data_IF_623178059642
#
_entry.id   IF_623178059642
#
_cell.length_a   1.000
_cell.length_b   1.000
_cell.length_c   1.000
_cell.angle_alpha   90.00
_cell.angle_beta   90.00
_cell.angle_gamma   90.00
#
_symmetry.space_group_name_H-M   'P 1'
#
loop_
_entity.id
_entity.type
_entity.pdbx_description
1 polymer ?
#
# COMPACT_ATOMS: atom_id res chain seq x y z
N UNK A 1 -10.54 10.43 -3.08
CA UNK A 1 -8.87 11.24 -2.65
C UNK A 1 -8.38 9.80 -2.59
N UNK A 2 -6.81 9.67 -2.64
CA UNK A 2 -6.15 8.88 -2.79
C UNK A 2 -5.18 9.19 -1.21
N UNK A 3 -5.12 8.86 -0.36
CA UNK A 3 -4.64 8.95 0.85
C UNK A 3 -2.97 8.02 1.13
N UNK A 4 -3.39 6.89 0.76
CA UNK A 4 -1.67 6.17 0.70
C UNK A 4 -1.74 5.46 -0.66
N UNK A 5 -0.33 4.86 -0.83
CA UNK A 5 -0.10 3.90 -1.88
C UNK A 5 1.36 3.42 -1.56
N UNK A 6 0.94 2.02 -1.73
CA UNK A 6 2.25 1.44 -2.22
C UNK A 6 2.45 0.50 -3.18
N UNK A 7 3.52 0.19 -3.79
CA UNK A 7 4.31 -0.48 -4.83
C UNK A 7 5.28 -1.45 -4.70
N UNK A 8 5.19 -2.99 -5.32
CA UNK A 8 6.14 -3.83 -4.99
C UNK A 8 8.27 -3.39 -5.62
N UNK A 9 8.06 -2.66 -6.68
CA UNK A 9 8.99 -2.25 -7.60
C UNK A 9 9.78 -1.26 -8.48
N UNK A 10 8.20 -0.59 -9.04
CA UNK A 10 8.01 -0.06 -10.19
C UNK A 10 8.17 1.25 -9.57
N UNK A 11 9.47 2.09 -9.45
CA UNK A 11 9.36 3.50 -8.75
C UNK A 11 9.06 4.55 -9.09
N UNK A 12 9.33 4.55 -10.85
CA UNK A 12 8.71 5.41 -12.06
C UNK A 12 7.51 5.95 -11.86
N UNK A 13 6.62 4.76 -11.93
CA UNK A 13 5.18 4.37 -11.89
C UNK A 13 4.69 5.22 -10.56
N UNK A 14 4.99 4.93 -9.51
CA UNK A 14 4.96 5.18 -8.03
C UNK A 14 5.07 6.55 -8.32
N UNK A 15 6.37 7.32 -9.04
CA UNK A 15 6.54 8.72 -8.24
C UNK A 15 5.39 9.60 -9.45
N UNK A 16 5.05 9.15 -10.44
CA UNK A 16 4.23 9.81 -11.25
C UNK A 16 2.60 9.39 -10.53
N UNK A 17 2.23 8.90 -10.12
CA UNK A 17 1.32 9.09 -9.33
C UNK A 17 1.25 9.50 -7.95
N UNK A 18 2.59 9.61 -7.38
CA UNK A 18 2.79 10.29 -6.05
C UNK A 18 2.58 12.16 -6.76
N UNK A 19 3.25 12.63 -7.59
CA UNK A 19 3.13 13.79 -8.52
C UNK A 19 1.53 13.83 -8.43
N UNK A 20 0.85 13.25 -9.47
CA UNK A 20 -0.66 13.20 -9.33
C UNK A 20 -1.46 13.43 -8.33
N UNK A 21 -1.75 12.20 -7.32
CA UNK A 21 -2.43 12.40 -6.79
C UNK A 21 -1.90 12.27 -5.26
N UNK A 22 -0.88 12.99 -4.67
CA UNK A 22 -0.25 13.95 -3.71
C UNK A 22 -1.13 12.90 -2.44
N UNK A 23 -0.28 11.62 -2.44
CA UNK A 23 -0.82 10.94 -1.17
C UNK A 23 -0.29 11.45 0.20
N UNK A 24 -0.78 11.19 1.22
CA UNK A 24 0.11 11.27 2.77
C UNK A 24 1.60 10.39 2.85
N UNK A 25 0.63 9.38 2.50
CA UNK A 25 1.86 7.86 3.05
C UNK A 25 1.94 7.34 1.83
N UNK A 26 3.51 6.89 1.37
CA UNK A 26 3.90 6.47 0.43
C UNK A 26 4.80 5.02 0.77
N UNK A 27 4.41 3.78 0.22
CA UNK A 27 5.81 2.55 0.60
C UNK A 27 6.42 1.95 -0.85
N UNK A 28 7.37 1.52 -0.79
CA UNK A 28 8.22 0.96 -1.58
C UNK A 28 8.29 -0.71 -1.08
N UNK A 29 7.95 -1.79 -1.30
CA UNK A 29 7.78 -2.94 -0.46
C UNK A 29 9.65 -3.38 -0.83
N UNK A 30 9.72 -3.35 -1.75
CA UNK A 30 11.79 -3.88 -2.17
C UNK A 30 12.59 -2.33 -1.47
N UNK A 31 12.84 -2.39 -0.29
CA UNK A 31 13.98 -1.46 0.37
C UNK A 31 14.82 -1.03 -0.49
N UNK A 32 15.42 -1.06 -1.03
CA UNK A 32 17.04 -1.44 -2.02
C UNK A 32 16.46 0.06 -3.07
N UNK A 33 15.03 0.00 -3.39
CA UNK A 33 14.75 1.42 -4.38
C UNK A 33 14.12 2.40 -4.09
N UNK A 34 14.08 2.94 -2.26
CA UNK A 34 13.60 3.91 -1.55
C UNK A 34 14.65 5.48 -1.74
N UNK A 35 15.80 5.12 -1.88
CA UNK A 35 16.43 6.20 -2.92
C UNK A 35 16.15 6.35 -4.08
N UNK A 36 16.19 5.43 -5.09
CA UNK A 36 15.40 5.70 -6.12
C UNK A 36 14.30 6.22 -6.74
N UNK A 37 13.10 6.51 -5.83
CA UNK A 37 12.09 7.14 -5.22
C UNK A 37 12.28 8.16 -4.87
N UNK A 38 12.86 8.19 -3.87
CA UNK A 38 13.07 10.06 -3.37
C UNK A 38 14.12 10.80 -3.86
N UNK A 39 14.78 10.02 -4.95
CA UNK A 39 15.39 10.94 -6.08
C UNK A 39 14.41 11.41 -7.59
N UNK A 40 13.90 10.45 -7.56
CA UNK A 40 12.50 10.53 -8.45
C UNK A 40 11.54 11.75 -8.41
N UNK A 41 11.43 11.53 -6.82
CA UNK A 41 10.74 12.74 -6.42
C UNK A 41 10.93 14.18 -5.99
N UNK A 42 12.49 14.45 -5.79
CA UNK A 42 13.22 15.54 -5.88
C UNK A 42 13.03 16.56 -5.87
N UNK A 43 12.68 16.67 -7.51
CA UNK A 43 11.81 17.91 -8.25
C UNK A 43 10.35 17.85 -7.81
N UNK A 44 9.68 17.61 -7.08
CA UNK A 44 8.38 17.32 -7.12
C UNK A 44 7.92 18.65 -5.97
N UNK A 45 6.63 19.55 -6.13
CA UNK A 45 6.58 20.15 -5.26
C UNK A 45 5.80 19.89 -4.21
N UNK A 46 5.60 18.30 -4.17
CA UNK A 46 5.16 17.44 -3.04
C UNK A 46 5.85 16.25 -2.45
N UNK A 47 6.14 16.01 -1.19
CA UNK A 47 6.98 15.00 -0.70
C UNK A 47 5.94 14.30 0.39
N UNK A 48 5.38 13.02 -0.08
CA UNK A 48 5.01 12.52 1.22
C UNK A 48 5.80 11.80 2.03
N UNK A 49 5.37 11.36 3.03
CA UNK A 49 6.11 10.29 3.97
C UNK A 49 6.10 8.85 3.30
N UNK A 50 7.24 8.39 3.19
CA UNK A 50 8.03 7.35 2.90
C UNK A 50 8.39 6.13 3.67
N UNK A 51 7.46 5.56 3.77
CA UNK A 51 8.08 4.03 4.64
C UNK A 51 8.62 2.85 3.88
N UNK A 52 9.61 2.36 3.78
CA UNK A 52 10.10 1.49 2.92
C UNK A 52 9.48 -0.08 3.70
N UNK A 53 10.05 -1.01 2.56
CA UNK A 53 9.19 -2.56 3.31
C UNK A 53 8.23 -2.79 3.64
N UNK A 54 7.79 -4.08 3.77
CA UNK A 54 6.95 -4.97 4.26
C UNK A 54 5.98 -3.60 4.87
N UNK A 55 6.58 -3.17 5.90
CA UNK A 55 6.20 -2.75 7.44
C UNK A 55 5.15 -1.33 6.43
N UNK A 56 6.24 -0.81 5.39
CA UNK A 56 5.53 0.90 4.77
C UNK A 56 4.06 0.18 4.03
N UNK A 57 4.09 -0.75 3.24
CA UNK A 57 3.04 -1.71 2.70
C UNK A 57 1.49 -2.08 3.72
N UNK A 58 2.10 -2.37 5.12
CA UNK A 58 1.08 -2.14 6.13
C UNK A 58 0.81 -1.14 6.57
N UNK A 59 1.48 -0.42 6.73
CA UNK A 59 0.91 1.10 7.21
C UNK A 59 -0.04 1.89 5.94
N UNK A 60 0.46 1.77 5.38
CA UNK A 60 -0.16 2.21 3.69
C UNK A 60 -1.63 1.75 4.14
N UNK A 61 -2.27 0.49 4.25
CA UNK A 61 -2.98 -0.52 4.08
C UNK A 61 -3.82 0.09 5.28
N UNK A 62 -3.64 0.45 6.69
CA UNK A 62 -4.00 0.75 8.07
C UNK A 62 -4.18 2.43 8.30
N UNK A 63 -3.55 3.04 7.18
CA UNK A 63 -3.74 4.67 7.37
C UNK A 63 -4.81 5.37 7.78
N UNK A 64 -5.09 5.84 8.64
CA UNK A 64 -6.02 6.22 9.82
C UNK A 64 -7.09 7.11 8.76
N UNK A 65 -6.59 8.09 8.31
CA UNK A 65 -7.65 8.76 7.32
C UNK A 65 -7.99 7.63 6.00
N UNK A 66 -7.36 6.72 5.68
CA UNK A 66 -8.69 5.67 4.57
C UNK A 66 -9.74 5.21 5.36
N UNK A 67 -10.63 5.19 4.52
CA UNK A 67 -12.22 4.18 4.80
C UNK A 67 -11.88 3.20 3.85
N UNK A 68 -11.24 3.46 2.55
CA UNK A 68 -11.19 1.90 2.06
C UNK A 68 -10.59 1.42 1.22
N UNK A 69 -9.66 0.50 1.39
CA UNK A 69 -8.23 -0.49 1.06
C UNK A 69 -8.71 -0.86 -0.48
N UNK A 70 -8.23 -0.86 -1.34
CA UNK A 70 -8.08 -1.85 -3.11
C UNK A 70 -6.93 -2.80 -2.94
N UNK A 71 -7.00 -3.61 -2.45
CA UNK A 71 -5.72 -4.91 -2.48
C UNK A 71 -5.31 -5.59 -3.71
N UNK A 72 -4.90 -4.65 -4.41
CA UNK A 72 -3.80 -5.09 -5.79
C UNK A 72 -2.86 -6.00 -5.58
N UNK A 73 -2.29 -6.44 -4.89
CA UNK A 73 -0.87 -7.21 -4.37
C UNK A 73 -1.21 -8.80 -4.57
N UNK A 74 -1.06 -9.26 -5.70
CA UNK A 74 -0.87 -10.40 -5.94
C UNK A 74 -0.74 -11.83 -4.88
N UNK A 75 -1.03 -12.58 -5.35
CA UNK A 75 -0.55 -13.76 -4.13
C UNK A 75 -0.25 -13.53 -2.81
N UNK A 76 -0.06 -14.38 -2.04
CA UNK A 76 0.14 -14.29 -0.19
C UNK A 76 1.00 -12.72 0.24
N UNK A 77 1.52 -12.08 -0.98
CA UNK A 77 1.86 -10.74 -0.22
C UNK A 77 1.08 -9.84 0.33
N UNK A 78 0.21 -9.99 -0.16
CA UNK A 78 -1.29 -9.06 0.01
C UNK A 78 -2.31 -9.14 1.47
N UNK A 79 -1.68 -10.34 1.90
CA UNK A 79 -2.09 -11.27 3.18
C UNK A 79 -2.26 -10.44 3.99
N UNK A 80 -0.95 -9.84 4.78
CA UNK A 80 -0.92 -8.77 5.70
C UNK A 80 -1.31 -7.92 5.93
N UNK A 81 -1.27 -7.07 5.04
CA UNK A 81 -2.09 -5.75 4.56
C UNK A 81 -3.51 -5.64 4.45
N UNK A 82 -3.93 -6.77 4.25
CA UNK A 82 -5.21 -6.74 3.77
C UNK A 82 -5.69 -7.21 5.25
N UNK A 83 -5.04 -8.05 6.17
CA UNK A 83 -5.51 -8.01 7.56
C UNK A 83 -5.50 -6.81 8.15
N UNK A 84 -4.29 -6.53 8.58
CA UNK A 84 -4.29 -4.99 9.01
C UNK A 84 -5.22 -4.06 8.43
N UNK A 85 -5.65 -4.05 7.58
CA UNK A 85 -6.58 -3.10 7.01
C UNK A 85 -7.94 -3.32 7.67
N UNK A 86 -8.39 -4.81 7.61
CA UNK A 86 -9.96 -5.08 8.34
C UNK A 86 -9.75 -4.73 9.84
N UNK A 87 -8.54 -5.20 10.81
CA UNK A 87 -8.10 -5.14 12.09
C UNK A 87 -8.48 -3.56 12.15
N UNK A 88 -7.75 -2.62 11.13
CA UNK A 88 -8.39 -1.35 11.50
C UNK A 88 -9.68 -0.80 11.02
N UNK A 89 -11.01 -1.54 11.10
CA UNK A 89 -11.58 -1.28 10.25
C UNK A 89 -12.12 -0.90 9.14
N UNK A 90 -11.23 -1.22 8.27
CA UNK A 90 -11.76 -0.04 6.56
C UNK A 90 -12.25 -1.30 5.85
N UNK A 91 -13.29 -0.65 4.78
CA UNK A 91 -13.79 -1.57 4.13
C UNK A 91 -12.72 -2.25 2.99
N UNK A 92 -12.78 -3.10 2.40
CA UNK A 92 -11.53 -3.89 1.85
C UNK A 92 -12.64 -4.50 0.01
N UNK A 93 -12.02 -3.18 -0.85
CA UNK A 93 -11.92 -3.66 -2.05
C UNK A 93 -11.02 -4.53 -2.83
N UNK A 94 -12.17 -5.68 -2.63
CA UNK A 94 -10.84 -7.18 -2.78
C UNK A 94 -10.41 -6.79 -4.53
N UNK A 95 -9.13 -7.17 -5.00
CA UNK A 95 -8.59 -7.86 -6.33
C UNK A 95 -8.15 -9.25 -6.26
N UNK A 96 -7.23 -9.07 -5.23
CA UNK A 96 -6.32 -10.40 -4.87
C UNK A 96 -7.33 -11.85 -4.94
N UNK A 97 -7.31 -12.85 -5.39
CA UNK A 97 -8.21 -14.12 -4.99
C UNK A 97 -7.61 -15.20 -3.97
N UNK A 98 -6.14 -14.70 -4.02
CA UNK A 98 -5.05 -15.76 -3.27
C UNK A 98 -5.65 -15.27 -1.20
N UNK A 99 -6.23 -14.19 -1.20
CA UNK A 99 -6.87 -13.69 0.00
C UNK A 99 -7.79 -14.80 0.97
N UNK A 100 -8.22 -15.26 -0.33
CA UNK A 100 -9.95 -16.15 0.17
C UNK A 100 -9.41 -17.39 0.06
N UNK A 101 -8.51 -17.63 -1.10
CA UNK A 101 -8.14 -19.07 -1.53
C UNK A 101 -7.40 -19.85 -0.81
N UNK A 102 -6.14 -18.90 -0.02
CA UNK A 102 -5.32 -19.15 0.82
C UNK A 102 -5.38 -19.02 2.30
N UNK A 103 -5.81 -17.27 2.35
CA UNK A 103 -6.22 -16.92 3.67
C UNK A 103 -7.78 -17.27 4.22
N UNK A 104 -8.69 -17.40 3.32
CA UNK A 104 -10.26 -17.25 3.65
C UNK A 104 -10.57 -18.14 5.22
N UNK A 105 -9.61 -19.09 5.43
CA UNK A 105 -10.21 -19.54 7.10
C UNK A 105 -9.72 -18.07 7.97
N UNK A 106 -8.89 -17.61 7.77
CA UNK A 106 -8.13 -16.51 9.21
C UNK A 106 -8.73 -15.68 8.69
N UNK A 107 -9.13 -14.70 7.35
CA UNK A 107 -9.18 -13.90 6.98
C UNK A 107 -11.17 -13.37 7.14
N UNK A 108 -11.59 -14.41 7.00
CA UNK A 108 -13.31 -14.19 6.71
C UNK A 108 -13.43 -14.34 8.06
N UNK A 109 -13.45 -14.51 9.32
CA UNK A 109 -13.91 -14.00 10.76
C UNK A 109 -13.43 -12.93 11.54
N UNK A 110 -12.51 -12.27 10.90
CA UNK A 110 -12.21 -10.83 10.83
C UNK A 110 -13.01 -9.57 10.30
N UNK A 111 -13.84 -9.83 9.17
CA UNK A 111 -14.76 -9.22 8.76
C UNK A 111 -15.80 -9.12 8.71
#
# INVERSE_FOLDING_TARGET
>A
RVVALAAGSNVTLLADQVKTFKPKLVAVRNESLVNELKEALADADYRPEIIPGEQGVIEVARHPDCATVVTGIVGCAGLKPTVAAIEAGKDIALANKETLIAGGPFVLPLA
#
